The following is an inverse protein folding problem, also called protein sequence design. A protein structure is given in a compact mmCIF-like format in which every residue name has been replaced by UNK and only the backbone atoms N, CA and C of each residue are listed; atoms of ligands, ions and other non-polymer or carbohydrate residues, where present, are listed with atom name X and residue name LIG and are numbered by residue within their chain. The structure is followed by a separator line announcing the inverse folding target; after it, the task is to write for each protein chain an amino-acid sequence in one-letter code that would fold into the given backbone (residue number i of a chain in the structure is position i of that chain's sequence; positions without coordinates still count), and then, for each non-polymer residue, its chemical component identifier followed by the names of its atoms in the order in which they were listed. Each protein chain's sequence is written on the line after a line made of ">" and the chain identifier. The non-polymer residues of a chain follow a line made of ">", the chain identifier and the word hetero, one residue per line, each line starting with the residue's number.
data_IF_639896972531
#
_entry.id   IF_639896972531
#
_cell.length_a   1.000
_cell.length_b   1.000
_cell.length_c   1.000
_cell.angle_alpha   90.00
_cell.angle_beta   90.00
_cell.angle_gamma   90.00
#
_symmetry.space_group_name_H-M   'P 1'
#
loop_
_entity.id
_entity.type
_entity.pdbx_description
1 polymer ?
#
# COMPACT_ATOMS: atom_id res chain seq x y z
N UNK A 1 -28.86 1.83 10.16
CA UNK A 1 -27.97 2.86 9.85
C UNK A 1 -26.76 2.16 9.52
N UNK A 2 -25.96 2.28 8.22
CA UNK A 2 -24.41 2.10 8.02
C UNK A 2 -24.33 3.36 8.03
N UNK A 3 -23.14 3.16 9.60
CA UNK A 3 -21.90 4.23 9.53
C UNK A 3 -20.95 3.77 8.41
N UNK A 4 -20.68 4.44 7.48
CA UNK A 4 -19.70 4.34 6.60
C UNK A 4 -18.32 4.44 7.24
N UNK A 5 -17.68 3.48 7.44
CA UNK A 5 -16.33 3.35 8.17
C UNK A 5 -15.08 3.78 6.84
N UNK A 6 -14.89 5.48 7.58
CA UNK A 6 -13.90 6.20 6.17
C UNK A 6 -12.88 5.24 7.21
N UNK A 7 -12.20 4.31 6.14
CA UNK A 7 -10.54 3.55 6.57
C UNK A 7 -9.48 4.55 6.51
N UNK A 8 -8.79 3.86 7.31
CA UNK A 8 -7.21 4.60 7.13
C UNK A 8 -6.48 5.45 6.17
N UNK A 9 -6.80 4.54 4.77
CA UNK A 9 -6.47 4.69 3.23
C UNK A 9 -7.26 5.83 2.61
N UNK A 10 -7.95 5.86 3.15
CA UNK A 10 -9.38 6.75 2.68
C UNK A 10 -9.01 8.55 3.21
N UNK A 11 -8.67 8.20 4.15
CA UNK A 11 -7.86 9.78 5.03
C UNK A 11 -5.67 10.13 3.99
N UNK A 12 -5.15 8.47 4.21
CA UNK A 12 -4.00 8.84 3.82
C UNK A 12 -3.78 9.39 2.09
N UNK A 13 -5.08 9.22 1.28
CA UNK A 13 -5.17 9.34 0.05
C UNK A 13 -5.18 10.99 0.23
N UNK A 14 -6.39 12.01 1.55
CA UNK A 14 -6.61 13.01 0.96
C UNK A 14 -5.26 13.99 1.67
N UNK A 15 -4.53 13.10 2.42
CA UNK A 15 -3.61 14.30 2.82
C UNK A 15 -2.26 13.71 1.49
N UNK A 16 -2.22 12.89 1.01
CA UNK A 16 -1.19 12.74 -0.09
C UNK A 16 -1.59 13.79 -1.60
N UNK A 17 -3.10 14.22 -1.40
CA UNK A 17 -3.98 15.39 -2.57
C UNK A 17 -3.05 16.51 -2.16
N UNK A 18 -3.20 16.73 -0.38
CA UNK A 18 -3.38 18.25 -0.56
C UNK A 18 -1.53 18.22 -0.16
N UNK A 19 -0.35 17.46 0.15
CA UNK A 19 0.63 17.55 0.01
C UNK A 19 1.31 18.09 -1.29
N UNK A 20 0.11 17.41 -2.20
CA UNK A 20 0.58 17.67 -3.50
C UNK A 20 0.20 19.31 -3.97
N UNK A 21 -0.90 19.17 -4.05
CA UNK A 21 -1.08 20.74 -3.82
C UNK A 21 -0.43 21.64 -2.85
N UNK A 22 0.17 21.51 -2.02
CA UNK A 22 0.99 22.49 -1.29
C UNK A 22 2.44 22.44 -1.63
N UNK A 23 3.17 21.60 -2.12
CA UNK A 23 4.21 21.77 -3.03
C UNK A 23 4.12 22.04 -4.77
N UNK A 24 3.45 21.92 -5.51
CA UNK A 24 2.94 22.49 -6.58
C UNK A 24 2.81 24.56 -6.65
N UNK A 25 1.72 24.87 -5.18
CA UNK A 25 1.91 25.99 -5.02
C UNK A 25 3.45 26.71 -4.39
N UNK A 26 3.89 25.79 -3.31
CA UNK A 26 5.16 26.52 -3.03
C UNK A 26 6.64 26.29 -4.15
N UNK A 27 6.34 25.74 -5.18
CA UNK A 27 7.02 25.61 -6.10
C UNK A 27 6.88 26.85 -7.24
N UNK A 28 5.59 26.99 -7.54
CA UNK A 28 5.07 28.36 -8.09
C UNK A 28 5.66 29.61 -7.65
N UNK A 29 5.72 29.74 -6.17
CA UNK A 29 5.90 30.81 -5.50
C UNK A 29 6.90 31.03 -5.05
N UNK A 30 7.87 30.13 -5.42
CA UNK A 30 9.01 29.89 -5.63
C UNK A 30 9.85 30.38 -6.47
N UNK A 31 9.49 30.11 -7.46
CA UNK A 31 9.69 30.24 -9.35
C UNK A 31 9.36 32.05 -9.34
N UNK A 32 8.33 32.69 -8.79
CA UNK A 32 8.27 33.97 -8.70
C UNK A 32 9.22 34.54 -7.41
N UNK A 33 9.59 34.29 -6.69
CA UNK A 33 10.25 34.91 -5.94
C UNK A 33 11.69 34.71 -6.73
N UNK A 34 12.44 33.77 -7.73
CA UNK A 34 13.47 33.28 -8.23
C UNK A 34 13.41 34.50 -8.89
N UNK A 35 12.45 34.63 -10.46
CA UNK A 35 11.91 35.82 -11.41
C UNK A 35 12.56 37.48 -10.76
N UNK A 36 11.61 37.76 -9.13
CA UNK A 36 11.73 38.83 -8.41
C UNK A 36 13.45 39.22 -8.16
N UNK A 37 14.18 38.18 -8.08
CA UNK A 37 15.38 37.95 -7.36
C UNK A 37 16.79 38.31 -8.75
N UNK A 38 16.06 38.01 -9.96
CA UNK A 38 17.05 38.07 -10.91
C UNK A 38 16.60 39.26 -11.82
N UNK A 39 15.30 39.71 -11.43
CA UNK A 39 15.28 41.27 -12.00
C UNK A 39 15.70 42.17 -11.03
N UNK A 40 15.89 41.95 -9.89
CA UNK A 40 16.41 42.92 -8.94
C UNK A 40 17.88 42.92 -9.10
N UNK A 41 18.56 41.47 -9.32
CA UNK A 41 19.99 41.50 -9.64
C UNK A 41 20.22 42.12 -10.73
N UNK A 42 19.53 42.47 -11.88
CA UNK A 42 19.71 43.13 -13.44
C UNK A 42 19.72 44.54 -12.99
N UNK A 43 19.18 44.97 -12.40
CA UNK A 43 18.63 46.80 -12.18
C UNK A 43 19.88 47.55 -11.80
N UNK A 44 20.37 48.11 -12.77
CA UNK A 44 21.74 49.37 -12.75
C UNK A 44 21.27 50.40 -11.64
N UNK A 45 22.04 51.14 -10.78
CA UNK A 45 21.60 52.31 -10.64
C UNK A 45 21.31 53.64 -11.17
N UNK A 46 21.57 53.28 -12.47
CA UNK A 46 21.81 54.15 -13.74
C UNK A 46 20.26 54.23 -14.30
N UNK A 47 19.35 52.93 -13.87
CA UNK A 47 17.92 52.61 -15.19
C UNK A 47 17.17 53.62 -14.57
N UNK A 48 16.63 54.78 -15.69
CA UNK A 48 15.62 55.66 -15.55
C UNK A 48 14.33 55.22 -15.45
N UNK A 49 13.67 54.01 -15.30
CA UNK A 49 12.87 53.18 -14.73
C UNK A 49 12.96 53.42 -12.95
N UNK A 50 14.01 53.12 -12.45
CA UNK A 50 14.15 52.99 -11.09
C UNK A 50 13.00 54.97 -10.70
N UNK A 51 12.17 54.60 -9.59
CA UNK A 51 11.75 55.51 -8.95
C UNK A 51 13.08 56.44 -8.82
N UNK A 52 13.14 57.60 -8.50
CA UNK A 52 14.13 58.57 -7.81
C UNK A 52 13.41 58.09 -6.45
N UNK A 53 14.09 58.19 -5.50
CA UNK A 53 14.62 57.07 -3.82
C UNK A 53 13.33 58.22 -2.97
N UNK A 54 12.31 58.39 -3.44
CA UNK A 54 11.08 58.76 -2.60
C UNK A 54 9.65 58.74 -3.55
N UNK A 55 10.04 57.53 -4.11
CA UNK A 55 8.84 56.35 -3.86
C UNK A 55 8.87 55.38 -2.40
N UNK A 56 7.97 55.73 -1.79
CA UNK A 56 7.66 54.51 -0.44
C UNK A 56 7.47 53.09 -1.32
N UNK A 57 8.33 52.10 -1.20
CA UNK A 57 7.49 50.70 -1.51
C UNK A 57 6.68 50.58 -0.98
N UNK A 58 5.32 50.35 -1.19
CA UNK A 58 4.63 50.28 -0.46
C UNK A 58 4.63 48.52 -0.85
N UNK A 59 5.01 47.85 0.31
CA UNK A 59 4.83 46.37 0.19
C UNK A 59 3.23 45.72 0.00
N UNK A 60 3.10 44.68 -0.65
CA UNK A 60 1.41 44.51 -0.45
C UNK A 60 0.83 44.08 0.78
N UNK A 61 0.21 44.60 1.06
CA UNK A 61 -0.71 44.10 2.21
C UNK A 61 -0.86 42.51 2.67
N UNK A 62 -0.85 41.97 1.27
CA UNK A 62 -0.67 40.08 1.40
C UNK A 62 0.70 39.91 1.26
N UNK A 63 1.72 40.65 1.45
CA UNK A 63 3.04 39.69 1.35
C UNK A 63 3.46 39.14 2.45
N UNK A 64 4.13 37.55 2.32
CA UNK A 64 4.83 37.24 3.93
C UNK A 64 5.52 38.06 4.03
N UNK A 65 5.62 37.67 5.56
CA UNK A 65 6.63 38.59 5.92
C UNK A 65 8.09 37.88 6.02
N UNK A 66 9.68 37.94 6.42
CA UNK A 66 10.29 36.98 6.48
C UNK A 66 10.21 35.71 7.74
N UNK A 67 9.27 36.42 8.98
CA UNK A 67 9.22 35.34 10.50
C UNK A 67 8.37 34.62 9.60
N UNK A 68 7.25 34.68 8.81
CA UNK A 68 5.87 34.14 8.51
C UNK A 68 6.46 33.01 7.45
N UNK A 69 7.53 33.47 6.45
CA UNK A 69 8.11 32.51 5.34
C UNK A 69 8.58 31.82 6.26
N UNK A 70 9.65 32.02 6.97
CA UNK A 70 10.61 31.10 7.80
C UNK A 70 9.93 30.12 9.06
N UNK A 71 8.66 30.25 9.49
CA UNK A 71 7.32 29.83 10.06
C UNK A 71 7.15 28.53 9.05
N UNK A 72 6.51 29.22 7.86
CA UNK A 72 5.69 28.67 6.69
C UNK A 72 6.68 27.16 6.16
N UNK A 73 8.27 27.68 6.30
CA UNK A 73 9.08 27.11 5.35
C UNK A 73 9.32 25.59 6.96
N UNK A 74 9.42 25.92 8.17
CA UNK A 74 9.72 25.39 9.12
C UNK A 74 8.04 23.87 9.48
N UNK A 75 6.94 24.51 9.05
CA UNK A 75 6.28 23.62 9.33
C UNK A 75 5.76 23.14 7.95
N UNK A 76 5.88 23.31 6.96
CA UNK A 76 6.76 22.42 5.84
C UNK A 76 7.52 21.49 5.76
N UNK A 77 8.66 21.62 6.48
CA UNK A 77 9.46 20.69 6.54
C UNK A 77 8.76 19.63 7.76
N UNK A 78 8.45 20.13 8.64
CA UNK A 78 7.70 19.10 9.74
C UNK A 78 6.53 18.00 9.38
N UNK A 79 5.81 18.76 8.83
CA UNK A 79 4.65 18.10 8.36
C UNK A 79 5.25 16.97 6.87
N UNK A 80 6.65 17.20 6.19
CA UNK A 80 7.23 16.55 5.10
C UNK A 80 7.87 15.48 6.45
N UNK A 81 7.98 15.40 7.04
CA UNK A 81 8.87 14.79 8.05
C UNK A 81 8.11 13.45 8.42
N UNK A 82 6.67 14.02 9.32
CA UNK A 82 5.72 12.91 9.42
C UNK A 82 5.13 12.68 8.30
N UNK A 83 5.31 13.10 7.07
CA UNK A 83 4.38 12.06 6.23
C UNK A 83 5.21 11.30 5.39
N UNK A 84 6.67 11.23 5.67
CA UNK A 84 7.83 10.22 5.27
C UNK A 84 7.80 9.04 6.37
N UNK A 85 7.26 9.54 7.98
CA UNK A 85 7.25 8.71 8.72
C UNK A 85 6.17 7.42 8.66
N UNK A 86 5.06 8.52 8.94
CA UNK A 86 3.62 7.61 8.36
C UNK A 86 3.75 6.46 7.25
N UNK A 87 4.27 6.82 5.94
CA UNK A 87 4.82 6.34 4.73
C UNK A 87 5.76 5.05 4.97
N UNK A 88 6.47 5.44 5.92
CA UNK A 88 7.47 4.48 6.30
C UNK A 88 6.65 3.02 7.38
N UNK A 89 5.55 3.79 8.09
CA UNK A 89 5.20 2.31 9.00
C UNK A 89 4.48 1.88 8.08
N UNK A 90 3.39 2.65 7.35
CA UNK A 90 2.56 2.51 6.39
C UNK A 90 3.19 0.98 5.58
N UNK A 91 4.18 1.16 5.29
CA UNK A 91 4.92 0.20 4.52
C UNK A 91 5.44 -1.15 5.20
N UNK A 92 5.48 -0.85 6.24
CA UNK A 92 6.13 -1.43 7.56
C UNK A 92 4.96 -2.59 7.76
N UNK A 93 3.72 -2.11 7.75
CA UNK A 93 2.36 -2.94 8.55
C UNK A 93 2.21 -4.15 7.07
N UNK A 94 2.25 -3.17 5.83
CA UNK A 94 1.96 -3.76 4.28
C UNK A 94 3.05 -5.41 4.09
N UNK A 95 4.01 -4.51 4.04
CA UNK A 95 5.21 -6.09 4.34
C UNK A 95 4.69 -6.84 5.69
N UNK A 96 4.66 -6.86 6.72
CA UNK A 96 4.23 -7.28 7.43
C UNK A 96 3.00 -8.65 7.46
N UNK A 97 2.06 -7.89 6.76
CA UNK A 97 0.70 -8.52 5.98
C UNK A 97 0.71 -9.44 4.98
N UNK A 98 1.81 -9.28 4.05
CA UNK A 98 2.07 -9.87 3.05
C UNK A 98 3.06 -11.38 3.50
N UNK A 99 3.76 -10.99 4.20
CA UNK A 99 4.80 -12.39 4.82
C UNK A 99 3.94 -12.57 5.46
N UNK A 100 2.76 -12.56 6.88
CA UNK A 100 1.69 -13.34 6.90
C UNK A 100 1.16 -13.93 6.29
N UNK A 101 0.42 -13.33 5.29
CA UNK A 101 -0.39 -13.83 4.24
C UNK A 101 0.29 -14.97 3.32
N UNK A 102 1.70 -14.98 2.81
CA UNK A 102 2.55 -15.51 2.50
C UNK A 102 2.85 -17.15 3.20
N UNK A 103 3.07 -17.26 4.83
CA UNK A 103 3.08 -18.10 5.64
C UNK A 103 2.43 -18.69 5.73
N UNK A 104 0.64 -17.79 5.91
CA UNK A 104 -0.20 -19.13 6.00
C UNK A 104 -0.58 -19.26 4.54
N UNK A 105 -0.49 -19.50 3.55
CA UNK A 105 -1.06 -19.61 2.38
C UNK A 105 0.13 -21.25 2.01
N UNK A 106 1.20 -20.74 2.54
CA UNK A 106 2.47 -22.10 2.83
C UNK A 106 1.29 -23.35 3.46
N UNK A 107 1.45 -22.84 4.88
CA UNK A 107 0.95 -23.69 5.63
C UNK A 107 -0.46 -24.23 5.27
N UNK A 108 -1.31 -23.41 4.84
CA UNK A 108 -2.90 -24.43 3.76
C UNK A 108 -2.52 -25.33 2.67
N UNK A 109 -1.42 -24.82 1.63
CA UNK A 109 -1.02 -25.57 0.63
C UNK A 109 -0.87 -27.40 1.15
N UNK A 110 0.53 -26.92 2.36
CA UNK A 110 1.46 -28.02 3.22
C UNK A 110 0.08 -29.10 3.71
N UNK A 111 -0.51 -28.30 4.03
CA UNK A 111 -2.08 -29.23 5.36
C UNK A 111 -3.46 -29.57 4.69
N UNK A 112 -3.12 -29.08 3.15
CA UNK A 112 -4.31 -29.52 2.22
C UNK A 112 -3.38 -30.51 1.78
N UNK A 113 -2.59 -30.52 0.91
CA UNK A 113 -1.65 -31.62 0.36
C UNK A 113 -1.86 -32.98 0.86
N UNK A 114 -1.20 -33.05 2.55
CA UNK A 114 -0.86 -34.06 3.82
C UNK A 114 -2.70 -34.93 3.84
N UNK A 115 -3.37 -33.94 3.93
CA UNK A 115 -5.00 -34.20 3.96
C UNK A 115 -5.32 -35.20 2.88
N UNK A 116 -4.98 -34.47 1.61
CA UNK A 116 -5.29 -35.10 0.35
C UNK A 116 -4.77 -36.56 -0.40
N UNK A 117 -3.25 -36.71 0.37
CA UNK A 117 -2.50 -38.19 0.35
C UNK A 117 -3.25 -39.19 1.23
N UNK A 118 -3.33 -38.33 2.38
CA UNK A 118 -3.97 -39.11 3.39
C UNK A 118 -5.44 -39.99 2.84
N UNK A 119 -6.56 -39.45 2.60
CA UNK A 119 -7.95 -39.56 1.86
C UNK A 119 -7.06 -41.09 0.55
N UNK A 120 -6.54 -40.39 -0.01
CA UNK A 120 -5.98 -41.41 -1.58
C UNK A 120 -5.64 -42.52 -0.90
N UNK A 121 -4.93 -42.97 0.11
CA UNK A 121 -4.54 -43.63 0.46
C UNK A 121 -5.51 -44.83 1.50
N UNK A 122 -6.02 -44.20 2.45
CA UNK A 122 -7.36 -44.78 2.97
C UNK A 122 -7.99 -45.41 1.61
N UNK A 123 -8.57 -44.34 1.03
CA UNK A 123 -9.46 -44.76 -0.34
C UNK A 123 -8.85 -46.50 -0.83
N UNK A 124 -7.56 -45.89 -1.52
CA UNK A 124 -6.71 -47.19 -2.04
C UNK A 124 -7.21 -48.54 -1.11
N UNK A 125 -6.98 -48.07 0.02
CA UNK A 125 -6.70 -49.42 1.37
C UNK A 125 -8.79 -50.12 1.04
N UNK A 126 -9.06 -49.00 1.36
CA UNK A 126 -10.56 -49.64 1.54
C UNK A 126 -11.49 -50.20 0.32
N UNK A 127 -10.30 -50.14 -1.03
CA UNK A 127 -10.74 -50.66 -2.16
C UNK A 127 -10.32 -51.93 -2.57
N UNK A 128 -8.80 -52.33 -2.27
CA UNK A 128 -8.06 -53.37 -1.78
C UNK A 128 -8.90 -54.42 -0.95
N UNK A 129 -9.68 -53.93 0.07
CA UNK A 129 -10.20 -54.91 0.69
C UNK A 129 -11.62 -55.19 0.38
N UNK A 130 -11.87 -54.62 -0.36
CA UNK A 130 -13.22 -54.89 -0.82
C UNK A 130 -13.34 -56.10 -2.56
N UNK A 131 -12.41 -55.46 -3.04
CA UNK A 131 -11.61 -56.74 -4.05
C UNK A 131 -11.31 -57.83 -3.16
N UNK A 132 -10.66 -57.99 -2.26
CA UNK A 132 -9.97 -59.34 -1.55
C UNK A 132 -11.55 -59.69 -1.44
N UNK A 133 -12.80 -59.20 -0.52
CA UNK A 133 -14.11 -59.79 0.03
C UNK A 133 -14.41 -60.39 -1.43
N UNK A 134 -14.19 -59.39 -2.69
CA UNK A 134 -15.59 -59.92 -3.44
C UNK A 134 -14.68 -61.06 -3.96
N UNK A 135 -13.65 -61.11 -3.99
CA UNK A 135 -12.45 -62.48 -4.60
C UNK A 135 -13.22 -63.77 -3.69
N UNK A 136 -12.96 -63.78 -2.68
CA UNK A 136 -13.36 -64.62 -1.55
C UNK A 136 -14.83 -65.41 -1.85
N UNK A 137 -15.75 -64.24 -1.82
CA UNK A 137 -17.34 -64.17 -1.94
C UNK A 137 -17.31 -65.17 -3.26
N UNK A 138 -16.55 -64.41 -4.48
CA UNK A 138 -17.08 -65.39 -5.70
C UNK A 138 -16.00 -66.83 -5.86
N UNK A 139 -15.31 -66.69 -5.11
CA UNK A 139 -14.66 -68.11 -5.12
C UNK A 139 -15.44 -69.46 -4.18
N UNK A 140 -16.11 -69.22 -2.96
CA UNK A 140 -16.82 -69.75 -2.15
C UNK A 140 -18.08 -70.26 -2.90
N UNK A 141 -18.97 -69.13 -3.81
CA UNK A 141 -19.73 -69.50 -4.44
C UNK A 141 -19.56 -70.14 -5.28
N UNK A 142 -18.52 -70.27 -6.44
CA UNK A 142 -17.95 -71.18 -7.45
C UNK A 142 -18.13 -72.61 -6.85
N UNK A 143 -17.04 -72.94 -5.62
CA UNK A 143 -16.80 -74.14 -4.93
C UNK A 143 -18.06 -74.79 -4.44
N UNK A 144 -19.36 -73.95 -3.83
CA UNK A 144 -20.53 -74.33 -3.75
C UNK A 144 -21.01 -74.88 -4.56
N UNK A 145 -21.24 -74.13 -5.77
CA UNK A 145 -22.20 -74.61 -7.03
C UNK A 145 -21.04 -76.18 -7.89
N UNK A 146 -20.01 -76.28 -7.42
CA UNK A 146 -20.14 -77.35 -7.98
C UNK A 146 -19.90 -79.00 -6.81
N UNK A 147 -19.77 -78.39 -5.38
CA UNK A 147 -20.25 -79.60 -4.76
C UNK A 147 -21.61 -80.27 -4.62
N UNK A 148 -22.26 -79.54 -5.07
CA UNK A 148 -23.84 -79.52 -5.23
C UNK A 148 -24.22 -80.43 -6.81
N UNK A 149 -23.11 -80.99 -7.45
CA UNK A 149 -23.12 -81.51 -8.86
C UNK A 149 -22.39 -82.38 -9.41
N UNK A 150 -21.98 -83.13 -7.80
CA UNK A 150 -20.91 -84.33 -7.96
C UNK A 150 -22.00 -85.16 -7.02
#
# INVERSE_FOLDING_TARGET
>A
MCNRYVGPESTSAKLNRKAVYNLKKDAADKLTAQQIDEYALSLKSTDESLPGSQKVFRIDPNSVNAEEWQAYTNNSIKAGDRQLHNSQELRSLIDGILQQVASDQRRQVEATNRALTKRISETRSAKGKLEEHLAAVSSNSTNCYFQHLS
#
